data_IF_073690361426
#
_entry.id   IF_073690361426
#
_cell.length_a   1.000
_cell.length_b   1.000
_cell.length_c   1.000
_cell.angle_alpha   90.00
_cell.angle_beta   90.00
_cell.angle_gamma   90.00
#
_symmetry.space_group_name_H-M   'P 1'
#
loop_
_entity.id
_entity.type
_entity.pdbx_description
1 polymer ?
#
# COMPACT_ATOMS: atom_id res chain seq x y z
N UNK A 1 17.31 2.64 -20.22
CA UNK A 1 16.77 1.86 -19.32
C UNK A 1 14.80 1.90 -19.54
N UNK A 2 14.45 0.47 -19.58
CA UNK A 2 13.15 0.30 -20.05
C UNK A 2 12.42 0.58 -18.61
N UNK A 3 11.75 1.33 -18.05
CA UNK A 3 11.16 0.85 -16.61
C UNK A 3 9.40 0.99 -16.63
N UNK A 4 9.14 0.03 -15.58
CA UNK A 4 7.60 0.01 -15.92
C UNK A 4 7.01 0.42 -14.70
N UNK A 5 5.78 1.26 -14.21
CA UNK A 5 5.68 1.39 -13.26
C UNK A 5 4.18 0.73 -13.49
N UNK A 6 3.84 -0.31 -12.27
CA UNK A 6 2.36 -0.90 -11.70
C UNK A 6 2.06 0.02 -10.93
N UNK A 7 0.39 0.85 -11.69
CA UNK A 7 0.09 1.91 -10.86
C UNK A 7 -1.40 1.95 -10.74
N UNK A 8 -2.30 2.66 -10.38
CA UNK A 8 -3.55 2.91 -10.26
C UNK A 8 -3.45 4.05 -11.36
N UNK A 9 -4.95 4.36 -12.39
CA UNK A 9 -5.03 5.01 -13.64
C UNK A 9 -4.77 6.14 -12.90
N UNK A 10 -4.22 6.85 -13.70
CA UNK A 10 -4.03 8.69 -14.13
C UNK A 10 -5.02 9.48 -13.67
N UNK A 11 -6.04 8.93 -13.91
CA UNK A 11 -7.60 9.88 -13.59
C UNK A 11 -8.21 9.76 -12.46
N UNK A 12 -7.38 8.62 -11.56
CA UNK A 12 -7.56 8.40 -9.54
C UNK A 12 -6.99 9.07 -9.04
N UNK A 13 -6.12 9.93 -9.20
CA UNK A 13 -4.85 10.40 -8.96
C UNK A 13 -5.15 12.00 -8.24
N UNK A 14 -4.80 12.12 -6.80
CA UNK A 14 -5.14 13.42 -6.55
C UNK A 14 -4.91 14.88 -7.22
N UNK A 15 -3.88 14.48 -8.05
CA UNK A 15 -3.16 15.35 -9.05
C UNK A 15 -1.71 14.77 -9.45
N UNK A 16 -1.62 14.81 -10.70
CA UNK A 16 0.08 14.52 -11.53
C UNK A 16 1.14 15.25 -10.65
N UNK A 17 0.87 16.55 -10.36
CA UNK A 17 2.33 17.36 -9.80
C UNK A 17 2.57 16.77 -8.12
N UNK A 18 1.50 16.34 -7.92
CA UNK A 18 1.43 16.12 -6.41
C UNK A 18 1.85 14.03 -6.31
N UNK A 19 1.57 13.45 -7.04
CA UNK A 19 1.77 11.90 -6.87
C UNK A 19 3.51 11.54 -7.53
N UNK A 20 3.58 10.78 -6.39
CA UNK A 20 5.06 10.61 -6.13
C UNK A 20 5.09 9.35 -7.35
N UNK A 21 4.74 8.79 -7.61
CA UNK A 21 4.75 8.26 -9.34
C UNK A 21 4.72 8.69 -10.39
N UNK A 22 4.09 9.83 -10.35
CA UNK A 22 4.08 10.92 -11.72
C UNK A 22 5.23 11.42 -11.80
N UNK A 23 5.98 12.33 -10.42
CA UNK A 23 7.28 12.68 -10.69
C UNK A 23 8.36 11.92 -10.88
N UNK A 24 8.08 10.38 -9.97
CA UNK A 24 9.24 9.61 -11.00
C UNK A 24 8.98 9.32 -12.16
N UNK A 25 7.86 8.84 -12.88
CA UNK A 25 7.87 8.89 -14.30
C UNK A 25 8.54 9.78 -15.05
N UNK A 26 8.33 11.43 -14.58
CA UNK A 26 8.62 12.78 -15.43
C UNK A 26 10.30 12.27 -15.31
N UNK A 27 10.79 12.29 -14.07
CA UNK A 27 11.98 11.88 -14.04
C UNK A 27 12.95 11.06 -14.79
N UNK A 28 11.81 10.29 -14.88
CA UNK A 28 12.70 9.02 -15.57
C UNK A 28 12.53 9.27 -17.46
N UNK A 29 11.44 10.22 -17.57
CA UNK A 29 11.59 10.64 -19.52
C UNK A 29 12.46 11.56 -19.32
N UNK A 30 12.71 12.68 -18.40
CA UNK A 30 13.97 14.09 -18.39
C UNK A 30 15.22 13.22 -18.29
N UNK A 31 15.30 12.04 -18.05
CA UNK A 31 17.27 10.91 -18.30
C UNK A 31 17.20 9.94 -19.46
N UNK A 32 15.90 10.14 -20.05
CA UNK A 32 16.20 9.38 -21.34
C UNK A 32 15.78 8.08 -21.48
N UNK A 33 15.14 7.65 -20.40
CA UNK A 33 14.19 6.25 -20.24
C UNK A 33 13.25 5.88 -21.05
N UNK A 34 12.73 5.19 -21.20
CA UNK A 34 11.53 4.43 -21.93
C UNK A 34 10.83 3.64 -20.47
N UNK A 35 9.63 4.75 -20.57
CA UNK A 35 8.38 4.49 -19.30
C UNK A 35 7.49 3.88 -19.81
N UNK A 36 6.90 2.41 -19.44
CA UNK A 36 6.35 1.71 -19.46
C UNK A 36 4.67 1.84 -18.14
N UNK A 37 3.97 2.36 -18.86
CA UNK A 37 2.53 2.23 -17.62
C UNK A 37 1.82 1.11 -17.71
N UNK A 38 1.52 0.70 -16.55
CA UNK A 38 0.80 -0.98 -16.47
C UNK A 38 -0.31 -0.12 -15.16
N UNK A 39 -1.64 -1.13 -15.75
CA UNK A 39 -2.74 -1.26 -14.58
C UNK A 39 -2.37 -2.25 -14.00
N UNK A 40 -2.83 -2.56 -12.87
CA UNK A 40 -3.17 -4.18 -11.96
C UNK A 40 -3.57 -4.78 -12.77
N UNK A 41 -4.81 -4.58 -13.50
CA UNK A 41 -5.54 -5.51 -14.23
C UNK A 41 -5.52 -5.86 -15.19
N UNK A 42 -4.07 -5.17 -15.68
CA UNK A 42 -3.55 -5.46 -17.30
C UNK A 42 -2.23 -6.90 -16.67
N UNK A 43 -1.97 -6.87 -15.91
CA UNK A 43 -0.89 -8.09 -15.56
C UNK A 43 -1.55 -9.50 -15.85
N UNK A 44 -1.25 -10.36 -16.51
CA UNK A 44 -1.22 -11.47 -16.43
C UNK A 44 -0.04 -12.48 -16.13
N UNK A 45 -0.13 -14.28 -16.19
CA UNK A 45 0.66 -14.90 -16.36
C UNK A 45 0.16 -15.63 -17.70
N UNK A 46 1.15 -15.74 -18.67
CA UNK A 46 1.04 -16.45 -19.95
C UNK A 46 2.09 -17.37 -20.16
N UNK A 47 1.61 -18.85 -19.86
CA UNK A 47 2.41 -19.79 -20.34
C UNK A 47 4.02 -19.92 -19.31
N UNK A 48 3.70 -19.36 -18.17
CA UNK A 48 4.70 -19.23 -16.91
C UNK A 48 5.34 -17.29 -17.05
N UNK A 49 4.89 -17.03 -18.09
CA UNK A 49 6.09 -15.56 -18.02
C UNK A 49 4.86 -14.86 -17.35
N UNK A 50 5.21 -13.52 -17.06
CA UNK A 50 4.94 -12.41 -16.75
C UNK A 50 4.53 -11.03 -17.93
N UNK A 51 3.57 -11.18 -18.11
CA UNK A 51 3.06 -9.95 -19.38
C UNK A 51 2.70 -8.96 -19.05
N UNK A 52 2.11 -8.24 -19.87
CA UNK A 52 1.29 -6.99 -19.43
C UNK A 52 0.59 -6.85 -20.41
N UNK A 53 -0.68 -5.96 -20.66
CA UNK A 53 -1.19 -4.97 -21.68
C UNK A 53 -0.58 -3.49 -21.23
N UNK A 54 0.55 -2.80 -21.58
CA UNK A 54 1.20 -1.79 -21.17
C UNK A 54 1.07 -0.85 -21.96
N UNK A 55 1.03 0.58 -21.88
CA UNK A 55 1.05 1.66 -22.81
C UNK A 55 2.51 2.42 -22.66
N UNK A 56 3.38 3.00 -23.70
CA UNK A 56 4.25 3.71 -23.34
C UNK A 56 4.25 4.94 -22.75
N UNK A 57 4.76 5.62 -22.14
CA UNK A 57 4.82 7.09 -21.97
C UNK A 57 5.87 7.76 -22.88
N UNK A 58 5.09 8.58 -23.51
CA UNK A 58 5.68 9.36 -24.93
C UNK A 58 5.92 10.74 -24.58
N UNK A 59 5.46 11.68 -23.93
CA UNK A 59 5.65 12.59 -23.18
C UNK A 59 4.71 13.49 -22.34
N UNK A 60 4.57 14.52 -21.96
CA UNK A 60 3.73 15.28 -21.08
C UNK A 60 3.32 16.43 -21.77
N UNK A 61 1.89 17.09 -21.56
CA UNK A 61 1.47 17.97 -22.09
C UNK A 61 0.87 18.44 -20.12
N UNK A 62 0.51 19.63 -20.28
CA UNK A 62 0.31 20.15 -19.16
C UNK A 62 0.13 18.99 -17.89
N UNK A 63 -0.90 18.84 -17.31
CA UNK A 63 -1.49 18.11 -16.33
C UNK A 63 -1.57 15.99 -16.78
N UNK A 64 -1.21 16.19 -17.86
CA UNK A 64 -1.31 15.15 -18.92
C UNK A 64 -0.15 14.12 -19.12
N UNK A 65 -0.09 13.17 -19.34
CA UNK A 65 0.52 12.17 -19.69
C UNK A 65 0.66 11.47 -21.14
N UNK A 66 0.94 11.82 -22.14
CA UNK A 66 0.64 10.96 -23.40
C UNK A 66 1.06 9.74 -23.73
N UNK A 67 -0.26 9.01 -23.87
CA UNK A 67 0.15 7.61 -23.82
C UNK A 67 0.23 7.37 -25.29
N UNK A 68 0.86 5.77 -25.47
CA UNK A 68 0.95 5.12 -26.74
C UNK A 68 0.10 4.16 -26.84
N UNK A 69 -0.54 3.74 -27.93
CA UNK A 69 -1.43 2.84 -27.83
C UNK A 69 -1.01 1.16 -26.98
N UNK A 70 -1.87 0.82 -26.11
CA UNK A 70 -1.20 -0.66 -25.38
C UNK A 70 -0.97 -1.66 -26.39
N UNK A 71 0.19 -2.10 -25.95
CA UNK A 71 0.74 -3.27 -26.20
C UNK A 71 1.02 -4.19 -25.84
N UNK A 72 1.44 -5.73 -25.88
CA UNK A 72 1.34 -6.37 -25.06
C UNK A 72 3.19 -6.80 -24.80
N UNK A 73 3.59 -6.73 -23.54
CA UNK A 73 4.68 -6.61 -22.65
C UNK A 73 5.31 -7.89 -22.37
N UNK A 74 6.11 -8.35 -22.39
CA UNK A 74 6.99 -9.41 -21.24
C UNK A 74 7.99 -8.42 -20.59
N UNK A 75 7.53 -8.72 -19.21
CA UNK A 75 8.02 -7.63 -18.16
C UNK A 75 9.28 -8.33 -18.27
N UNK A 76 9.94 -9.51 -18.48
CA UNK A 76 11.42 -10.14 -18.40
C UNK A 76 12.45 -9.32 -19.17
N UNK A 77 11.36 -8.83 -20.96
CA UNK A 77 12.38 -7.62 -20.82
C UNK A 77 12.33 -6.29 -19.99
N UNK A 78 12.17 -5.77 -19.45
CA UNK A 78 11.56 -4.58 -18.47
C UNK A 78 13.10 -4.52 -17.41
N UNK A 79 14.20 -3.61 -17.22
CA UNK A 79 15.50 -3.38 -16.76
C UNK A 79 14.64 -3.21 -15.21
N UNK A 80 13.79 -2.63 -14.63
CA UNK A 80 12.81 -2.40 -13.32
C UNK A 80 11.48 -1.90 -13.52
N UNK A 81 10.53 -2.27 -12.63
CA UNK A 81 9.51 -2.50 -12.23
C UNK A 81 8.88 -1.54 -10.81
N UNK A 82 8.53 -0.73 -11.03
CA UNK A 82 8.18 -0.03 -9.90
C UNK A 82 6.77 -0.56 -9.69
N UNK A 83 6.48 -1.31 -8.20
CA UNK A 83 4.95 -1.94 -7.64
C UNK A 83 4.42 -0.48 -6.79
N UNK A 84 3.95 0.15 -8.18
CA UNK A 84 3.23 1.58 -7.12
C UNK A 84 1.83 1.72 -6.74
N UNK A 85 1.13 0.41 -7.25
CA UNK A 85 -0.24 0.80 -6.94
C UNK A 85 -0.70 0.75 -5.55
N UNK A 86 -1.93 2.16 -5.11
CA UNK A 86 -1.99 2.52 -3.89
C UNK A 86 -2.61 1.18 -3.22
N UNK A 87 -2.91 1.01 -1.81
CA UNK A 87 -3.85 0.52 -1.16
C UNK A 87 -5.08 0.59 -1.59
N UNK A 88 -6.10 -0.17 -1.22
CA UNK A 88 -6.12 -1.54 -0.05
C UNK A 88 -5.41 -3.13 -0.74
N UNK A 89 -4.34 -3.24 -0.24
CA UNK A 89 -3.99 -4.38 0.11
C UNK A 89 -4.91 -5.76 -0.19
N UNK A 90 -5.82 -5.79 -0.74
CA UNK A 90 -6.59 -6.86 -1.10
C UNK A 90 -6.12 -7.73 -2.03
N UNK A 91 -6.88 -8.74 -2.55
CA UNK A 91 -6.42 -9.95 -3.35
C UNK A 91 -6.16 -9.49 -4.79
N UNK A 92 -6.77 -8.81 -5.23
CA UNK A 92 -6.34 -8.49 -6.81
C UNK A 92 -5.10 -7.42 -6.72
N UNK A 93 -4.52 -7.13 -5.63
CA UNK A 93 -3.30 -6.55 -5.01
C UNK A 93 -1.97 -7.44 -5.35
N UNK A 94 -2.83 -8.49 -4.05
CA UNK A 94 -1.49 -9.68 -3.93
C UNK A 94 -1.54 -10.29 -5.44
N UNK A 95 -2.48 -10.95 -5.45
CA UNK A 95 -2.51 -11.33 -7.12
C UNK A 95 -1.44 -10.73 -8.07
N UNK A 96 -1.51 -9.26 -8.48
CA UNK A 96 -0.71 -8.45 -8.90
C UNK A 96 0.80 -9.02 -8.55
N UNK A 97 0.82 -8.98 -7.58
CA UNK A 97 2.29 -9.10 -6.44
C UNK A 97 3.07 -10.48 -7.02
N UNK A 98 1.49 -11.67 -6.94
CA UNK A 98 2.25 -13.04 -6.92
C UNK A 98 2.83 -12.91 -8.54
N UNK A 99 1.93 -12.22 -9.68
CA UNK A 99 2.36 -12.07 -11.10
C UNK A 99 3.69 -11.52 -11.00
N UNK A 100 3.90 -10.55 -10.56
CA UNK A 100 5.16 -9.96 -10.66
C UNK A 100 6.65 -10.55 -9.97
N UNK A 101 5.96 -11.44 -8.99
CA UNK A 101 7.36 -12.53 -8.16
C UNK A 101 7.53 -13.81 -9.75
N UNK A 102 7.01 -14.02 -10.58
CA UNK A 102 7.66 -14.48 -11.74
C UNK A 102 8.43 -14.14 -12.66
N UNK A 103 8.55 -12.33 -12.88
CA UNK A 103 9.66 -12.08 -13.37
C UNK A 103 10.78 -12.51 -13.18
N UNK A 104 11.95 -12.80 -14.15
CA UNK A 104 12.67 -13.19 -14.23
C UNK A 104 14.13 -12.12 -13.22
N UNK A 105 14.90 -13.21 -12.82
CA UNK A 105 15.93 -12.16 -11.69
C UNK A 105 16.82 -11.10 -12.55
N UNK A 106 16.74 -10.73 -14.03
CA UNK A 106 17.56 -9.87 -14.46
C UNK A 106 16.11 -8.59 -14.34
N UNK A 107 15.34 -8.54 -14.28
CA UNK A 107 14.66 -7.24 -14.04
C UNK A 107 14.71 -7.09 -12.47
N UNK A 108 14.60 -5.76 -12.00
CA UNK A 108 14.77 -4.98 -10.44
C UNK A 108 13.32 -4.80 -10.27
N UNK A 109 12.50 -5.31 -9.13
CA UNK A 109 11.55 -4.92 -8.79
C UNK A 109 11.60 -4.16 -7.32
N UNK A 110 10.88 -2.72 -7.58
CA UNK A 110 10.84 -2.17 -6.40
C UNK A 110 9.29 -1.40 -6.35
N UNK A 111 8.77 -2.15 -4.77
CA UNK A 111 9.28 -2.81 -3.75
C UNK A 111 9.27 -4.30 -3.93
N UNK A 112 10.24 -5.10 -4.00
CA UNK A 112 10.21 -6.56 -4.28
C UNK A 112 8.89 -7.28 -3.61
N UNK A 113 8.20 -8.10 -4.56
CA UNK A 113 7.13 -8.85 -4.50
C UNK A 113 6.96 -9.63 -3.12
N UNK A 114 8.12 -10.42 -2.34
CA UNK A 114 8.56 -10.97 -1.39
C UNK A 114 8.41 -10.25 -0.04
N UNK A 115 8.82 -9.00 -0.38
CA UNK A 115 9.00 -7.76 1.00
C UNK A 115 7.04 -7.44 0.82
N UNK A 116 6.73 -6.94 -0.15
CA UNK A 116 5.42 -7.31 -0.10
C UNK A 116 4.23 -7.80 0.87
N UNK A 117 4.74 -9.17 0.31
CA UNK A 117 3.52 -10.60 0.73
C UNK A 117 4.29 -10.69 2.31
N UNK A 118 5.49 -9.92 2.86
CA UNK A 118 5.95 -10.32 4.23
C UNK A 118 5.50 -9.60 5.09
N UNK A 119 5.69 -8.31 4.47
CA UNK A 119 5.59 -7.04 5.76
C UNK A 119 3.88 -6.31 5.23
N UNK A 120 2.96 -6.66 6.23
CA UNK A 120 1.80 -5.74 6.13
C UNK A 120 2.53 -4.53 6.84
N UNK A 121 1.83 -3.09 6.82
CA UNK A 121 2.16 -1.77 6.96
C UNK A 121 2.00 -1.51 8.75
N UNK A 122 0.36 -2.34 8.94
CA UNK A 122 0.03 -2.19 10.06
C UNK A 122 0.85 -3.34 11.00
N UNK A 123 0.78 -4.91 10.38
CA UNK A 123 1.99 -5.60 11.61
C UNK A 123 3.33 -5.29 12.21
N UNK A 124 3.89 -4.53 10.66
CA UNK A 124 5.22 -4.21 10.54
C UNK A 124 5.62 -3.79 12.14
N UNK A 125 4.88 -2.98 12.39
CA UNK A 125 5.75 -2.15 13.27
C UNK A 125 5.57 -3.02 15.09
N UNK A 126 5.07 -4.10 14.86
CA UNK A 126 4.75 -5.41 16.08
C UNK A 126 6.69 -5.75 16.31
N UNK A 127 6.92 -5.36 14.97
CA UNK A 127 8.94 -6.19 15.07
C UNK A 127 9.35 -5.32 15.96
N UNK A 128 8.76 -3.62 16.57
CA UNK A 128 9.50 -3.36 16.66
C UNK A 128 8.89 -2.47 18.56
N UNK A 129 8.83 -3.56 19.34
CA UNK A 129 7.87 -3.49 20.58
C UNK A 129 8.31 -2.10 21.50
N UNK A 130 9.31 -1.60 21.62
CA UNK A 130 9.39 -0.62 22.39
C UNK A 130 9.26 0.91 21.45
N UNK A 131 9.06 0.96 20.59
CA UNK A 131 8.75 2.01 19.56
C UNK A 131 6.46 1.81 19.40
N UNK A 132 6.31 0.93 19.78
CA UNK A 132 4.76 0.22 18.98
C UNK A 132 3.84 0.90 20.57
N UNK A 133 3.38 1.52 20.37
CA UNK A 133 1.97 1.30 21.31
C UNK A 133 0.86 0.21 21.74
N UNK A 134 0.91 -0.64 22.64
CA UNK A 134 0.00 -1.46 23.30
C UNK A 134 -1.18 -1.93 21.98
N UNK A 135 -0.74 -3.42 21.64
CA UNK A 135 -1.47 -3.79 20.53
C UNK A 135 -1.88 -5.02 20.03
N UNK A 136 -3.11 -5.34 20.02
CA UNK A 136 -3.61 -7.19 19.17
C UNK A 136 -4.24 -6.63 18.10
N UNK A 137 -3.89 -8.24 17.58
CA UNK A 137 -4.57 -8.03 15.89
C UNK A 137 -5.27 -9.44 16.59
N UNK A 138 -6.50 -9.63 15.91
CA UNK A 138 -7.72 -10.29 15.90
C UNK A 138 -8.97 -10.15 15.18
N UNK A 139 -9.54 -11.28 15.09
CA UNK A 139 -10.79 -11.23 14.38
C UNK A 139 -11.83 -11.24 15.32
N UNK A 140 -11.76 -11.14 16.96
CA UNK A 140 -12.58 -11.53 17.80
C UNK A 140 -13.34 -10.02 18.52
N UNK A 141 -14.34 -9.52 18.53
CA UNK A 141 -15.18 -8.81 19.19
C UNK A 141 -14.49 -8.60 20.83
N UNK A 142 -14.70 -10.19 21.22
CA UNK A 142 -14.86 -10.22 22.49
C UNK A 142 -13.07 -10.06 23.24
N UNK A 143 -12.76 -10.58 22.62
CA UNK A 143 -10.85 -10.17 22.44
C UNK A 143 -10.22 -9.09 22.63
N UNK A 144 -10.94 -8.05 21.15
CA UNK A 144 -10.85 -6.33 21.31
C UNK A 144 -11.56 -5.75 22.74
N UNK A 145 -13.25 -5.95 23.30
CA UNK A 145 -13.39 -6.07 24.46
C UNK A 145 -12.69 -6.00 25.88
N UNK A 146 -11.89 -7.25 25.51
CA UNK A 146 -11.07 -7.25 26.67
C UNK A 146 -9.29 -6.50 26.86
N UNK A 147 -8.88 -5.94 25.38
CA UNK A 147 -7.89 -5.59 25.37
C UNK A 147 -7.84 -4.43 25.27
N UNK A 148 -9.39 -4.06 24.85
CA UNK A 148 -9.80 -2.44 25.77
C UNK A 148 -9.68 -1.94 27.03
N UNK A 149 -10.47 -3.08 27.54
CA UNK A 149 -10.03 -2.88 29.47
C UNK A 149 -8.44 -3.02 30.26
N UNK A 150 -7.83 -3.64 29.10
CA UNK A 150 -6.23 -3.86 29.80
C UNK A 150 -6.00 -2.31 29.32
N UNK A 151 -5.75 -1.97 28.15
CA UNK A 151 -5.33 -0.76 27.90
C UNK A 151 -6.01 0.95 28.50
N UNK A 152 -6.38 0.60 29.51
CA UNK A 152 -7.07 1.84 30.07
C UNK A 152 -8.42 2.28 29.48
N UNK A 153 -9.49 1.79 28.90
CA UNK A 153 -10.41 2.00 28.36
C UNK A 153 -10.74 2.42 27.24
N UNK A 154 -9.16 3.48 26.72
CA UNK A 154 -9.03 3.83 24.77
C UNK A 154 -8.44 3.14 24.02
N UNK A 155 -8.94 2.73 23.04
CA UNK A 155 -7.94 2.55 21.64
C UNK A 155 -8.29 3.11 20.87
N UNK A 156 -7.97 2.63 20.00
CA UNK A 156 -8.22 2.83 18.12
C UNK A 156 -8.14 1.20 17.36
N UNK A 157 -8.88 1.15 16.44
CA UNK A 157 -9.26 -0.18 15.57
C UNK A 157 -8.86 0.45 14.77
N UNK A 158 -7.76 -0.32 13.78
CA UNK A 158 -7.36 0.10 12.32
C UNK A 158 -7.53 -1.12 11.42
N UNK A 159 -8.37 -1.36 10.65
CA UNK A 159 -8.31 -2.44 9.45
C UNK A 159 -6.60 -2.51 8.82
N UNK A 160 -6.56 -4.19 8.62
CA UNK A 160 -4.93 -4.07 8.11
C UNK A 160 -4.71 -3.92 6.77
N UNK A 161 -5.82 -3.73 5.98
CA UNK A 161 -4.75 -3.45 4.83
C UNK A 161 -5.77 -2.30 4.16
N UNK A 162 -6.07 -0.88 4.75
CA UNK A 162 -6.63 0.22 4.10
C UNK A 162 -5.45 1.29 4.63
N UNK A 163 -5.28 2.45 4.37
CA UNK A 163 -4.21 2.96 4.49
C UNK A 163 -4.90 4.85 4.19
N UNK A 164 -4.52 5.76 4.80
CA UNK A 164 -4.86 7.15 4.77
C UNK A 164 -6.26 7.58 5.85
N UNK A 165 -6.06 6.62 6.92
CA UNK A 165 -6.72 7.00 7.90
C UNK A 165 -8.07 6.33 7.97
N UNK A 166 -8.27 5.37 6.76
CA UNK A 166 -9.61 5.09 6.29
C UNK A 166 -9.85 3.60 7.60
N UNK A 167 -11.19 3.84 7.90
CA UNK A 167 -12.09 2.47 8.85
C UNK A 167 -11.19 2.85 10.17
N UNK A 168 -9.94 3.89 10.70
CA UNK A 168 -9.67 3.87 11.89
C UNK A 168 -10.86 4.44 12.48
N UNK A 169 -11.21 3.75 14.00
CA UNK A 169 -12.45 4.21 14.92
C UNK A 169 -11.57 4.36 15.73
N UNK A 170 -11.73 5.09 16.83
CA UNK A 170 -11.74 5.45 18.72
C UNK A 170 -12.87 4.83 18.66
N UNK A 171 -12.55 3.98 19.97
CA UNK A 171 -13.35 3.11 20.51
C UNK A 171 -13.09 3.63 22.55
N UNK A 172 -14.34 3.50 23.10
CA UNK A 172 -13.70 3.86 24.73
C UNK A 172 -14.70 3.06 25.09
N UNK A 173 -14.39 2.40 26.72
CA UNK A 173 -15.43 2.30 27.83
C UNK A 173 -16.62 3.16 28.02
N UNK A 174 -17.87 2.85 27.79
CA UNK A 174 -18.42 3.53 28.06
C UNK A 174 -19.79 4.12 26.85
N UNK A 175 -18.72 3.78 26.15
CA UNK A 175 -19.58 3.86 24.47
C UNK A 175 -21.23 2.93 24.24
N UNK A 176 -21.69 3.70 23.63
CA UNK A 176 -23.27 2.67 23.99
C UNK A 176 -23.17 1.62 22.47
N UNK A 177 -22.79 2.12 21.79
CA UNK A 177 -22.61 0.88 20.77
C UNK A 177 -20.93 0.39 20.54
N UNK A 178 -20.16 0.33 21.65
CA UNK A 178 -18.65 -0.43 21.59
C UNK A 178 -19.07 -1.76 20.88
N UNK A 179 -20.35 -2.32 21.60
CA UNK A 179 -20.61 -3.68 20.77
C UNK A 179 -20.78 -3.84 19.60
N UNK A 180 -21.49 -3.18 18.89
CA UNK A 180 -21.71 -2.86 17.44
C UNK A 180 -20.70 -2.94 16.54
N UNK A 181 -19.73 -1.93 17.16
CA UNK A 181 -18.61 -1.15 16.61
C UNK A 181 -17.43 -2.37 16.19
N UNK A 182 -17.32 -2.65 17.00
CA UNK A 182 -16.56 -4.09 17.11
C UNK A 182 -16.77 -5.56 16.40
N UNK A 183 -18.32 -5.40 16.19
CA UNK A 183 -18.81 -6.48 15.84
C UNK A 183 -18.47 -6.43 13.73
N UNK A 184 -18.86 -5.27 13.79
CA UNK A 184 -18.84 -4.24 12.58
C UNK A 184 -17.17 -4.39 11.53
N UNK A 185 -16.85 -3.86 12.81
CA UNK A 185 -15.11 -3.60 12.38
C UNK A 185 -14.93 -5.40 11.72
N UNK A 186 -15.03 -5.96 12.58
CA UNK A 186 -14.12 -7.46 12.52
C UNK A 186 -15.35 -8.59 11.94
N UNK A 187 -16.10 -7.63 10.95
CA UNK A 187 -17.27 -8.34 9.99
C UNK A 187 -17.91 -9.62 10.66
N UNK A 188 -18.59 -9.50 11.99
CA UNK A 188 -18.75 -10.76 13.11
C UNK A 188 -17.64 -11.78 13.22
N UNK A 189 -16.69 -11.61 13.07
CA UNK A 189 -15.13 -12.73 13.15
C UNK A 189 -14.75 -12.73 12.18
N UNK A 190 -14.66 -12.31 11.10
CA UNK A 190 -14.20 -12.70 9.67
C UNK A 190 -13.50 -11.99 8.90
N UNK A 191 -13.13 -10.60 9.70
CA UNK A 191 -11.98 -9.66 9.41
C UNK A 191 -11.14 -9.25 10.37
N UNK A 192 -10.29 -10.00 10.42
CA UNK A 192 -8.58 -9.14 11.30
C UNK A 192 -8.45 -7.71 11.08
N UNK A 193 -8.42 -6.81 12.72
CA UNK A 193 -8.48 -5.78 12.46
C UNK A 193 -6.79 -5.75 13.57
N UNK A 194 -6.20 -4.38 13.81
CA UNK A 194 -5.76 -4.10 15.08
C UNK A 194 -6.61 -3.14 15.98
N UNK A 195 -6.33 -4.05 17.02
CA UNK A 195 -6.59 -2.45 18.32
C UNK A 195 -5.18 -2.33 18.41
N UNK A 196 -5.44 -0.97 18.86
CA UNK A 196 -4.11 -0.67 19.50
C UNK A 196 -4.77 0.18 20.69
N UNK A 197 -3.32 0.52 21.70
CA UNK A 197 -3.64 1.70 22.48
C UNK A 197 -3.79 3.03 22.17
N UNK A 198 -4.54 4.30 22.37
CA UNK A 198 -4.77 5.61 22.33
C UNK A 198 -3.78 6.03 22.64
N UNK A 199 -3.09 6.98 21.83
CA UNK A 199 -2.34 7.88 22.58
C UNK A 199 -2.70 9.09 22.50
N UNK A 200 -2.85 9.97 23.63
CA UNK A 200 -3.65 10.94 23.79
C UNK A 200 -3.45 12.35 23.24
N UNK A 201 -1.89 12.23 22.73
CA UNK A 201 -1.03 13.35 22.52
C UNK A 201 -1.14 13.72 20.83
N UNK A 202 -1.91 12.58 20.41
CA UNK A 202 -1.76 12.66 18.81
C UNK A 202 -3.24 14.00 18.63
N UNK A 203 -4.22 13.88 19.52
CA UNK A 203 -5.23 15.15 19.27
C UNK A 203 -4.94 16.46 19.36
N UNK A 204 -3.50 16.44 20.36
CA UNK A 204 -2.85 17.71 19.96
C UNK A 204 -1.79 18.18 19.19
N UNK A 205 -1.03 16.91 19.01
CA UNK A 205 0.38 17.55 18.15
C UNK A 205 0.45 16.85 16.92
N UNK A 206 -1.31 15.90 16.73
CA UNK A 206 -1.08 15.09 15.34
C UNK A 206 -0.34 14.33 15.40
N UNK A 207 -0.18 13.77 14.14
CA UNK A 207 1.04 12.41 13.50
C UNK A 207 2.52 13.21 13.40
N UNK A 208 3.67 12.21 13.14
CA UNK A 208 4.56 13.26 12.61
C UNK A 208 5.28 12.07 11.34
N UNK A 209 5.51 12.03 10.50
CA UNK A 209 6.11 11.65 9.13
C UNK A 209 7.41 11.90 9.44
N UNK A 210 8.01 11.23 9.59
CA UNK A 210 10.18 11.12 9.09
C UNK A 210 10.03 10.24 7.72
N UNK A 211 10.87 10.77 7.28
CA UNK A 211 11.41 10.79 5.90
C UNK A 211 12.92 10.38 5.90
N UNK A 212 13.70 9.34 5.54
CA UNK A 212 14.84 9.10 5.64
C UNK A 212 15.24 8.63 3.92
N UNK A 213 16.17 9.66 3.80
CA UNK A 213 16.62 9.86 2.42
C UNK A 213 18.11 8.91 2.83
N UNK A 214 18.71 8.02 2.23
CA UNK A 214 20.02 7.65 2.81
C UNK A 214 20.47 7.79 4.44
N UNK A 215 21.31 6.98 4.83
CA UNK A 215 22.04 6.76 6.10
C UNK A 215 22.92 7.69 6.15
N UNK A 216 23.64 8.38 4.89
CA UNK A 216 24.80 9.03 4.96
C UNK A 216 24.70 10.55 5.13
N UNK A 217 23.69 11.03 4.57
CA UNK A 217 23.59 12.56 4.42
C UNK A 217 22.12 12.95 4.47
N UNK A 218 22.15 13.16 5.75
CA UNK A 218 20.53 13.84 6.39
C UNK A 218 21.28 14.38 7.15
#
# INVERSE_FOLDING_TARGET
MRIAFVMDPFEQLDGIDEDTSCCLIQECLDRGHSVLYVRVECLRLADGLAVCAGQWVLGREGEQFILSVAAQVALDGVDVIFMRKDPPVDLCYLNAVHVLGRVSSGTMIINSPESIERVNEKLYILDFPDFAPRSIVTCSPEQLGCFLRQVGGEMVVKPLNECSGRGVIYVHLGDLNMRSILEMVTADGRRFVMGQEFLPEVREKGDRRLLMLSLIHI
#
